data_IF_774337333024
#
_entry.id   IF_774337333024
#
_cell.length_a   1.000
_cell.length_b   1.000
_cell.length_c   1.000
_cell.angle_alpha   90.00
_cell.angle_beta   90.00
_cell.angle_gamma   90.00
#
_symmetry.space_group_name_H-M   'P 1'
#
loop_
_entity.id
_entity.type
_entity.pdbx_description
1 polymer ?
#
# COMPACT_ATOMS: atom_id res chain seq x y z
N UNK A 1 -19.69 -29.91 5.12
CA UNK A 1 -19.18 -28.85 4.31
C UNK A 1 -18.67 -29.43 2.74
N UNK A 2 -19.14 -29.03 1.67
CA UNK A 2 -19.03 -29.29 0.21
C UNK A 2 -17.48 -29.69 0.14
N UNK A 3 -16.50 -30.81 -0.14
CA UNK A 3 -15.26 -30.88 -0.58
C UNK A 3 -14.23 -29.97 -1.82
N UNK A 4 -15.54 -29.85 -2.72
CA UNK A 4 -15.05 -28.45 -3.58
C UNK A 4 -14.96 -27.12 -2.84
N UNK A 5 -16.25 -26.88 -2.04
CA UNK A 5 -16.07 -25.46 -1.33
C UNK A 5 -14.46 -25.22 -0.38
N UNK A 6 -14.31 -26.39 0.40
CA UNK A 6 -12.95 -26.57 1.17
C UNK A 6 -11.56 -26.30 0.21
N UNK A 7 -11.58 -27.33 -0.54
CA UNK A 7 -10.80 -26.72 -1.79
C UNK A 7 -10.17 -25.72 -2.25
N UNK A 8 -11.54 -24.98 -2.38
CA UNK A 8 -11.41 -23.06 -2.91
C UNK A 8 -10.80 -22.11 -2.02
N UNK A 9 -11.46 -22.46 -1.12
CA UNK A 9 -11.33 -21.07 0.49
C UNK A 9 -9.83 -21.99 0.54
N UNK A 10 -8.94 -22.80 0.49
CA UNK A 10 -8.11 -23.47 0.54
C UNK A 10 -6.78 -22.99 -0.02
N UNK A 11 -6.83 -23.07 -1.59
CA UNK A 11 -6.12 -22.55 -2.61
C UNK A 11 -6.67 -21.21 -2.38
N UNK A 12 -7.42 -20.14 -2.18
CA UNK A 12 -7.55 -18.81 -1.65
C UNK A 12 -6.79 -18.32 -0.62
N UNK A 13 -6.78 -19.06 0.54
CA UNK A 13 -5.59 -18.53 1.29
C UNK A 13 -4.21 -19.05 1.18
N UNK A 14 -4.24 -19.78 0.43
CA UNK A 14 -2.77 -20.27 -0.30
C UNK A 14 -2.41 -18.98 -1.02
N UNK A 15 -2.79 -18.49 -2.31
CA UNK A 15 -2.47 -17.53 -2.68
C UNK A 15 -2.42 -16.04 -1.58
N UNK A 16 -3.18 -16.07 -1.00
CA UNK A 16 -3.45 -14.28 -0.38
C UNK A 16 -1.87 -14.78 0.35
N UNK A 17 -1.73 -15.70 1.12
CA UNK A 17 -0.34 -15.44 2.05
C UNK A 17 0.36 -15.85 1.24
N UNK A 18 1.18 -16.64 0.06
CA UNK A 18 2.31 -16.65 -0.72
C UNK A 18 1.80 -14.97 -1.18
N UNK A 19 0.91 -14.29 -1.55
CA UNK A 19 0.81 -12.69 -2.39
C UNK A 19 1.50 -12.03 -1.21
N UNK A 20 1.20 -11.76 0.44
CA UNK A 20 2.09 -11.09 1.36
C UNK A 20 2.85 -11.28 1.63
N UNK A 21 3.86 -12.54 1.27
CA UNK A 21 4.83 -13.09 1.55
C UNK A 21 5.87 -12.04 0.54
N UNK A 22 5.31 -12.33 -0.64
CA UNK A 22 6.25 -11.60 -1.97
C UNK A 22 5.95 -10.17 -1.78
N UNK A 23 4.87 -9.44 -1.79
CA UNK A 23 4.74 -8.07 -1.34
C UNK A 23 5.35 -7.35 -0.08
N UNK A 24 5.75 -8.45 1.10
CA UNK A 24 7.02 -7.88 1.72
C UNK A 24 8.16 -7.99 1.66
N UNK A 25 8.58 -8.90 0.75
CA UNK A 25 10.16 -8.58 0.06
C UNK A 25 10.17 -7.85 -0.79
N UNK A 26 9.42 -7.42 -1.48
CA UNK A 26 9.67 -6.81 -2.87
C UNK A 26 8.56 -5.20 -2.85
N UNK A 27 8.07 -5.40 -1.63
CA UNK A 27 8.02 -3.86 -1.45
C UNK A 27 8.82 -2.77 -1.46
N UNK A 28 8.87 -1.86 -1.93
CA UNK A 28 9.96 -0.35 -1.24
C UNK A 28 9.62 -0.34 0.33
N UNK A 29 10.75 0.00 0.69
CA UNK A 29 10.64 0.75 2.30
C UNK A 29 9.77 2.01 2.17
N UNK A 30 9.13 1.82 2.67
CA UNK A 30 7.97 3.57 3.12
C UNK A 30 8.90 4.57 3.32
N UNK A 31 9.15 4.96 2.23
CA UNK A 31 10.11 6.65 2.14
C UNK A 31 8.86 7.82 2.71
N UNK A 32 9.58 7.91 3.82
CA UNK A 32 9.40 9.00 5.00
C UNK A 32 9.18 10.47 4.71
N UNK A 33 10.10 10.49 3.08
CA UNK A 33 10.44 12.19 2.63
C UNK A 33 9.78 11.92 1.28
N UNK A 34 9.20 10.50 0.61
CA UNK A 34 8.57 10.94 -0.47
C UNK A 34 7.22 11.55 0.08
N UNK A 35 6.92 12.82 0.07
CA UNK A 35 5.75 13.44 0.03
C UNK A 35 4.78 12.58 -1.43
N UNK A 36 4.03 12.28 -0.82
CA UNK A 36 3.14 11.76 -2.21
C UNK A 36 3.13 12.76 -3.49
N UNK A 37 2.78 12.35 -3.93
CA UNK A 37 3.29 13.15 -5.47
C UNK A 37 1.95 13.81 -5.59
N UNK A 38 2.12 15.19 -5.76
CA UNK A 38 1.33 16.26 -5.57
C UNK A 38 0.28 16.00 -6.68
N UNK A 39 -0.99 15.56 -6.41
CA UNK A 39 -1.99 15.60 -7.33
C UNK A 39 -3.04 16.58 -7.47
N UNK A 40 -2.01 18.47 -6.78
CA UNK A 40 -2.32 19.41 -6.70
C UNK A 40 -1.54 20.30 -7.52
N UNK A 41 -0.42 19.98 -8.23
CA UNK A 41 0.52 20.70 -8.97
C UNK A 41 -0.28 21.53 -10.14
N UNK A 42 -1.21 22.49 -10.23
CA UNK A 42 -2.28 22.96 -11.18
C UNK A 42 -3.48 24.14 -10.36
N UNK A 43 -3.90 23.63 -9.08
CA UNK A 43 -4.72 24.24 -8.73
C UNK A 43 -4.52 25.75 -8.20
N UNK A 44 -3.08 26.37 -8.27
CA UNK A 44 -2.76 27.73 -8.10
C UNK A 44 -3.04 27.87 -6.48
N UNK A 45 -3.20 26.99 -5.61
CA UNK A 45 -3.25 26.82 -4.07
C UNK A 45 -1.43 26.52 -4.22
N UNK A 46 -1.08 27.51 -2.96
CA UNK A 46 0.07 26.90 -2.13
C UNK A 46 -0.28 26.18 -1.58
N UNK A 47 0.19 24.42 -1.80
CA UNK A 47 0.13 23.83 -0.55
C UNK A 47 0.39 23.79 0.99
N UNK A 48 -0.47 23.95 1.97
CA UNK A 48 -0.19 24.31 3.21
C UNK A 48 -0.13 23.04 4.12
N UNK A 49 1.46 22.44 3.67
CA UNK A 49 2.07 21.57 4.49
C UNK A 49 3.22 22.13 5.18
N UNK A 50 2.68 22.01 6.46
CA UNK A 50 4.03 22.24 7.38
C UNK A 50 4.05 23.53 8.10
N UNK A 51 3.30 23.80 8.81
CA UNK A 51 3.55 24.85 10.06
C UNK A 51 4.59 24.53 10.81
N UNK A 52 4.50 22.99 11.16
CA UNK A 52 5.92 23.36 12.72
C UNK A 52 7.19 22.40 11.93
N UNK A 53 7.69 23.18 10.88
CA UNK A 53 9.19 22.46 10.59
C UNK A 53 10.05 23.94 9.94
N UNK A 54 9.93 24.55 11.21
CA UNK A 54 10.79 25.74 11.43
C UNK A 54 11.35 25.55 12.46
N UNK A 55 12.98 25.51 12.64
CA UNK A 55 14.16 25.58 13.26
C UNK A 55 14.18 26.58 14.01
#
# INVERSE_FOLDING_TARGET
MNKLTSVRVVVFWAFLVGFFIWDWHTAQPVNLHLEAPIIAIGSGQAPSGGHCATF
#
